data_IF_251183975393
#
_entry.id   IF_251183975393
#
_cell.length_a   1.000
_cell.length_b   1.000
_cell.length_c   1.000
_cell.angle_alpha   90.00
_cell.angle_beta   90.00
_cell.angle_gamma   90.00
#
_symmetry.space_group_name_H-M   'P 1'
#
loop_
_entity.id
_entity.type
_entity.pdbx_description
1 polymer ?
#
# COMPACT_ATOMS: atom_id res chain seq x y z
N UNK A 1 4.46 -11.16 -31.67
CA UNK A 1 4.01 -11.90 -30.41
C UNK A 1 3.52 -10.86 -29.69
N UNK A 2 2.19 -12.06 -28.73
CA UNK A 2 1.64 -11.03 -27.88
C UNK A 2 2.50 -10.83 -27.05
N UNK A 3 3.03 -9.15 -26.29
CA UNK A 3 3.41 -9.54 -24.87
C UNK A 3 2.70 -10.31 -23.46
N UNK A 4 3.38 -10.89 -22.83
CA UNK A 4 2.64 -11.77 -22.12
C UNK A 4 1.90 -11.33 -21.17
N UNK A 5 1.05 -11.62 -20.47
CA UNK A 5 -0.27 -10.84 -19.34
C UNK A 5 0.79 -10.46 -18.03
N UNK A 6 1.35 -9.33 -17.78
CA UNK A 6 2.05 -9.03 -16.74
C UNK A 6 1.52 -9.97 -15.37
N UNK A 7 1.96 -10.37 -14.94
CA UNK A 7 1.49 -11.78 -14.07
C UNK A 7 2.05 -11.50 -12.60
N UNK A 8 2.92 -10.69 -12.51
CA UNK A 8 3.50 -10.11 -11.30
C UNK A 8 2.17 -8.78 -10.21
N UNK A 9 2.24 -8.70 -9.22
CA UNK A 9 1.52 -7.32 -8.41
C UNK A 9 2.18 -6.34 -8.95
N UNK A 10 1.79 -5.10 -9.56
CA UNK A 10 2.12 -4.15 -10.54
C UNK A 10 2.35 -3.32 -9.03
N UNK A 11 3.12 -2.96 -8.48
CA UNK A 11 3.60 -2.16 -7.45
C UNK A 11 3.14 -0.72 -7.31
N UNK A 12 2.75 0.04 -6.54
CA UNK A 12 2.16 0.97 -6.40
C UNK A 12 2.84 1.56 -5.81
N UNK A 13 3.35 3.02 -6.97
CA UNK A 13 4.89 3.74 -6.96
C UNK A 13 3.91 5.20 -6.08
N UNK A 14 4.55 5.19 -4.95
CA UNK A 14 4.21 6.17 -4.18
C UNK A 14 3.19 6.45 -3.58
N UNK A 15 2.90 7.32 -2.42
CA UNK A 15 2.34 7.32 -1.35
C UNK A 15 0.63 7.85 -2.42
N UNK A 16 0.60 8.32 -2.94
CA UNK A 16 -0.49 8.70 -3.70
C UNK A 16 -1.51 7.55 -4.16
N UNK A 17 -0.86 6.85 -4.85
CA UNK A 17 -1.34 5.53 -5.49
C UNK A 17 -1.96 4.62 -4.32
N UNK A 18 -0.98 4.49 -3.10
CA UNK A 18 -1.84 4.12 -1.88
C UNK A 18 -2.68 4.18 -1.07
N UNK A 19 -3.09 5.63 -1.38
CA UNK A 19 -4.11 6.26 -0.80
C UNK A 19 -4.90 6.51 -1.90
N UNK A 20 -5.41 6.10 -2.82
CA UNK A 20 -6.18 5.99 -4.20
C UNK A 20 -6.67 4.40 -4.42
N UNK A 21 -5.78 3.56 -3.87
CA UNK A 21 -6.15 2.14 -4.00
C UNK A 21 -6.29 1.69 -2.62
N UNK A 22 -6.34 2.34 -1.29
CA UNK A 22 -7.00 2.53 0.10
C UNK A 22 -8.48 2.68 -0.28
N UNK A 23 -8.45 3.61 -1.01
CA UNK A 23 -10.22 4.70 -1.09
C UNK A 23 -10.62 3.70 -2.14
N UNK A 24 -10.65 3.74 -3.21
CA UNK A 24 -10.94 3.21 -4.50
C UNK A 24 -11.20 1.92 -4.41
N UNK A 25 -10.57 1.00 -4.00
CA UNK A 25 -10.03 -0.94 -4.16
C UNK A 25 -10.84 -1.21 -2.35
N UNK A 26 -10.26 -0.80 -1.68
CA UNK A 26 -10.50 -1.10 -0.30
C UNK A 26 -11.20 -0.54 0.42
N UNK A 27 -12.05 0.20 0.07
CA UNK A 27 -13.02 1.25 0.74
C UNK A 27 -12.65 2.00 2.05
N UNK A 28 -11.66 2.21 2.50
CA UNK A 28 -10.82 2.19 3.60
C UNK A 28 -10.01 3.89 3.51
N UNK A 29 -11.37 4.64 4.53
CA UNK A 29 -11.00 6.48 4.39
C UNK A 29 -9.36 6.54 5.19
N UNK A 30 -8.26 5.82 4.59
CA UNK A 30 -7.11 5.99 5.24
C UNK A 30 -6.07 7.39 4.97
N UNK A 31 -6.13 8.65 5.38
CA UNK A 31 -5.34 9.53 4.75
C UNK A 31 -3.75 9.40 4.65
N UNK A 32 -3.15 10.53 3.72
CA UNK A 32 -2.04 10.53 2.98
C UNK A 32 -0.90 10.36 4.32
N UNK A 33 -1.19 11.05 5.78
CA UNK A 33 -0.32 11.31 6.35
C UNK A 33 -0.08 9.59 6.84
N UNK A 34 -1.32 8.98 7.60
CA UNK A 34 -1.28 7.81 8.10
C UNK A 34 -0.80 7.04 7.52
N UNK A 35 -0.40 7.13 6.17
CA UNK A 35 0.29 6.32 5.15
C UNK A 35 1.50 5.91 5.33
N UNK A 36 2.13 7.69 5.22
CA UNK A 36 3.56 7.83 5.78
C UNK A 36 4.24 7.57 6.48
N UNK A 37 3.32 8.39 8.03
CA UNK A 37 3.60 7.64 9.16
C UNK A 37 4.20 6.11 9.46
N UNK A 38 3.11 5.18 9.22
CA UNK A 38 3.15 3.64 8.58
C UNK A 38 4.50 2.92 8.38
N UNK A 39 4.30 3.79 6.72
CA UNK A 39 5.52 3.85 5.90
C UNK A 39 7.17 4.17 7.16
N UNK A 40 7.24 5.03 7.58
CA UNK A 40 8.35 5.61 8.49
C UNK A 40 8.72 4.77 9.32
N UNK A 41 7.48 4.31 9.99
CA UNK A 41 7.23 3.65 11.50
C UNK A 41 7.66 1.90 11.07
N UNK A 42 7.68 1.14 10.22
CA UNK A 42 7.95 0.37 9.67
C UNK A 42 6.68 -0.55 9.59
N UNK A 43 5.83 0.32 10.27
CA UNK A 43 4.13 -0.86 9.83
C UNK A 43 3.80 -1.50 8.25
N UNK A 44 3.97 -0.45 7.10
CA UNK A 44 3.81 -0.59 6.05
C UNK A 44 5.19 -0.72 5.33
N UNK A 45 4.89 -2.16 4.90
CA UNK A 45 6.72 -2.52 4.07
C UNK A 45 6.51 -1.76 2.43
N UNK A 46 7.69 -1.43 1.98
CA UNK A 46 7.91 -0.94 0.91
C UNK A 46 9.64 -0.91 0.23
N UNK A 47 9.41 -0.63 -0.94
CA UNK A 47 10.95 -0.79 -1.68
C UNK A 47 11.17 0.22 -2.19
N UNK A 48 12.16 1.10 -1.71
CA UNK A 48 12.78 2.18 -2.30
C UNK A 48 14.10 2.35 -3.29
N UNK A 49 13.12 2.64 -4.67
CA UNK A 49 14.25 2.32 -5.85
C UNK A 49 15.16 4.07 -6.46
N UNK A 50 15.99 3.89 -6.28
CA UNK A 50 15.91 5.47 -6.81
C UNK A 50 14.95 6.63 -6.24
N UNK A 51 14.87 6.58 -4.88
CA UNK A 51 14.45 7.58 -4.27
C UNK A 51 12.86 7.57 -4.15
N UNK A 52 12.38 6.52 -5.29
CA UNK A 52 10.66 6.32 -4.71
C UNK A 52 10.54 5.13 -4.08
N UNK A 53 9.33 5.33 -3.74
CA UNK A 53 8.11 4.15 -2.61
C UNK A 53 7.76 3.34 -3.49
N UNK A 54 7.94 2.09 -3.41
CA UNK A 54 6.89 1.00 -4.21
C UNK A 54 6.49 0.46 -3.24
N UNK A 55 5.03 0.45 -3.36
CA UNK A 55 4.80 -0.26 -2.24
C UNK A 55 3.80 -1.57 -3.01
N UNK A 56 4.08 -2.94 -2.40
CA UNK A 56 3.18 -4.20 -3.06
C UNK A 56 1.71 -4.09 -2.48
N UNK A 57 0.41 -4.54 -3.70
CA UNK A 57 -0.68 -3.96 -2.82
C UNK A 57 -1.23 -5.61 -1.88
N UNK A 58 -0.40 -6.69 -1.59
CA UNK A 58 -0.73 -7.40 -0.54
C UNK A 58 -0.08 -6.72 0.70
N UNK A 59 0.84 -6.28 0.97
CA UNK A 59 1.73 -5.06 2.19
C UNK A 59 0.64 -4.34 2.72
N UNK A 60 0.00 -3.84 1.67
CA UNK A 60 -1.04 -2.56 1.77
C UNK A 60 -2.30 -3.15 2.34
N UNK A 61 -3.02 -4.70 1.92
CA UNK A 61 -3.75 -5.83 2.42
C UNK A 61 -3.50 -6.16 3.82
N UNK A 62 -2.46 -6.40 4.02
CA UNK A 62 -2.07 -7.12 5.41
C UNK A 62 -1.85 -6.36 6.42
N UNK A 63 -1.35 -4.66 6.15
CA UNK A 63 -1.44 -3.57 6.79
C UNK A 63 -2.80 -3.14 7.20
N UNK A 64 -3.48 -3.18 6.31
CA UNK A 64 -4.99 -2.74 6.51
C UNK A 64 -5.88 -3.75 7.19
N UNK A 65 -5.30 -4.95 7.03
CA UNK A 65 -5.96 -6.51 8.33
C UNK A 65 -5.17 -5.72 9.38
N UNK A 66 -4.00 -5.25 9.85
CA UNK A 66 -3.48 -5.22 11.17
C UNK A 66 -4.31 -3.92 11.63
N UNK A 67 -4.88 -3.01 11.03
CA UNK A 67 -5.47 -1.84 11.58
C UNK A 67 -6.71 -2.15 12.15
N UNK A 68 -7.62 -3.40 11.35
CA UNK A 68 -8.91 -3.88 11.91
C UNK A 68 -8.62 -4.76 12.97
N UNK A 69 -7.58 -5.27 13.81
CA UNK A 69 -7.40 -5.74 14.57
C UNK A 69 -7.13 -5.65 15.79
N UNK A 70 -6.29 -4.22 15.55
CA UNK A 70 -5.96 -3.28 16.99
C UNK A 70 -7.14 -2.50 17.53
N UNK A 71 -8.50 -2.39 17.01
CA UNK A 71 -9.35 -1.47 16.77
C UNK A 71 -10.21 -2.26 18.42
N UNK A 72 -9.96 -1.43 20.10
CA UNK A 72 -10.81 -1.53 21.02
C UNK A 72 -12.35 -2.35 20.78
N UNK A 73 -12.26 -3.79 21.28
CA UNK A 73 -12.84 -4.83 22.02
C UNK A 73 -13.66 -3.97 22.85
#
# INVERSE_FOLDING_TARGET
>A
MPSPPATGPRHLRGFSNVHAYLRDTLGMPVGLRAIKRATHEGELPHLEIAGRHYFAPEDIDDWVVSLKVGGPS
#
